data_IF_509779182690
#
_entry.id   IF_509779182690
#
_cell.length_a   1.000
_cell.length_b   1.000
_cell.length_c   1.000
_cell.angle_alpha   90.00
_cell.angle_beta   90.00
_cell.angle_gamma   90.00
#
_symmetry.space_group_name_H-M   'P 1'
#
loop_
_entity.id
_entity.type
_entity.pdbx_description
1 polymer ?
#
# COMPACT_ATOMS: atom_id res chain seq x y z
N UNK A 1 4.44 4.95 -17.26
CA UNK A 1 5.57 5.25 -16.41
C UNK A 1 6.89 4.90 -17.43
N UNK A 2 8.14 6.31 -17.56
CA UNK A 2 9.33 5.98 -18.12
C UNK A 2 10.48 5.82 -17.41
N UNK A 3 11.61 5.15 -17.89
CA UNK A 3 12.88 4.97 -16.69
C UNK A 3 12.02 4.81 -15.04
N UNK A 4 11.86 3.21 -14.64
CA UNK A 4 11.58 3.44 -13.16
C UNK A 4 12.43 3.47 -12.23
N UNK A 5 12.69 4.49 -11.38
CA UNK A 5 13.59 4.35 -10.29
C UNK A 5 13.73 2.49 -9.51
N UNK A 6 13.15 1.64 -9.42
CA UNK A 6 12.74 0.75 -8.46
C UNK A 6 10.99 0.41 -8.07
N UNK A 7 11.15 -0.65 -8.09
CA UNK A 7 9.95 -0.99 -7.46
C UNK A 7 10.38 -2.60 -6.33
N UNK A 8 8.65 -3.00 -6.30
CA UNK A 8 9.22 -4.02 -5.41
C UNK A 8 7.96 -4.55 -4.25
N UNK A 9 8.15 -6.12 -3.87
CA UNK A 9 6.72 -6.28 -3.14
C UNK A 9 7.59 -6.40 -1.38
N UNK A 10 6.68 -5.53 -0.70
CA UNK A 10 7.14 -5.45 0.43
C UNK A 10 6.32 -5.90 1.93
N UNK A 11 7.00 -6.57 2.69
CA UNK A 11 6.05 -6.88 3.91
C UNK A 11 6.56 -6.12 5.41
N UNK A 12 5.76 -4.75 5.03
CA UNK A 12 5.91 -3.52 5.99
C UNK A 12 5.17 -4.18 7.51
N UNK A 13 6.17 -3.97 8.52
CA UNK A 13 5.06 -4.09 9.85
C UNK A 13 5.67 -5.97 10.39
N UNK A 14 6.62 -6.09 11.00
CA UNK A 14 7.52 -7.33 11.32
C UNK A 14 7.39 -7.63 12.81
N UNK A 15 6.09 -7.00 13.36
CA UNK A 15 5.69 -7.39 14.80
C UNK A 15 5.06 -8.78 14.47
N UNK A 16 5.39 -9.46 15.35
CA UNK A 16 5.32 -11.16 15.36
C UNK A 16 3.44 -11.24 15.86
N UNK A 17 2.72 -10.39 16.25
CA UNK A 17 1.84 -10.38 17.03
C UNK A 17 0.88 -9.95 15.63
N UNK A 18 1.36 -9.66 14.37
CA UNK A 18 0.24 -9.86 13.71
C UNK A 18 -0.12 -10.75 12.41
N UNK A 19 0.93 -11.71 12.81
CA UNK A 19 1.04 -13.10 12.47
C UNK A 19 0.43 -13.77 13.37
N UNK A 20 1.06 -14.52 14.32
CA UNK A 20 1.23 -15.19 15.45
C UNK A 20 1.30 -17.02 15.47
N UNK A 21 1.65 -16.78 13.98
CA UNK A 21 2.31 -18.29 13.45
C UNK A 21 3.61 -18.66 13.55
N UNK A 22 3.93 -19.11 14.86
CA UNK A 22 5.23 -19.88 15.16
C UNK A 22 6.20 -21.02 14.18
N UNK A 23 5.70 -21.47 13.20
CA UNK A 23 5.70 -22.63 12.45
C UNK A 23 6.78 -21.25 10.88
N UNK A 24 5.47 -21.43 10.39
CA UNK A 24 5.71 -20.30 8.81
C UNK A 24 6.54 -18.98 8.88
N UNK A 25 6.77 -18.19 10.53
CA UNK A 25 7.61 -17.57 10.60
C UNK A 25 7.00 -15.89 9.56
N UNK A 26 5.94 -15.77 9.47
CA UNK A 26 5.42 -15.04 8.06
C UNK A 26 5.96 -13.60 8.69
N UNK A 27 6.41 -13.18 9.39
CA UNK A 27 7.22 -11.92 10.31
C UNK A 27 8.98 -11.81 9.56
N UNK A 28 9.40 -13.17 9.60
CA UNK A 28 10.33 -12.97 9.12
C UNK A 28 11.02 -12.93 7.56
N UNK A 29 9.80 -13.18 6.84
CA UNK A 29 9.84 -13.63 4.94
C UNK A 29 9.96 -12.42 4.54
N UNK A 30 11.33 -12.11 3.67
CA UNK A 30 11.78 -10.97 3.14
C UNK A 30 11.30 -10.18 2.33
N UNK A 31 11.18 -8.90 2.51
CA UNK A 31 11.18 -7.85 1.17
C UNK A 31 12.18 -8.18 0.00
N UNK A 32 11.22 -7.97 -1.14
CA UNK A 32 11.67 -7.79 -2.06
C UNK A 32 12.39 -6.62 -2.97
N UNK A 33 13.43 -5.73 -3.39
CA UNK A 33 13.45 -5.01 -4.07
C UNK A 33 14.08 -4.65 -5.08
N UNK A 34 13.66 -3.92 -6.27
CA UNK A 34 14.31 -4.70 -7.64
C UNK A 34 14.49 -3.27 -7.79
N UNK A 35 15.52 -2.70 -8.08
CA UNK A 35 16.53 -1.50 -8.64
C UNK A 35 16.81 -1.80 -9.90
N UNK A 36 16.60 -1.13 -11.53
CA UNK A 36 16.88 -0.82 -12.72
C UNK A 36 18.35 -0.63 -12.44
N UNK A 37 19.07 -0.92 -13.08
CA UNK A 37 20.47 0.22 -14.07
C UNK A 37 20.67 0.47 -15.36
N UNK A 38 20.33 1.82 -15.51
CA UNK A 38 20.21 2.16 -16.70
C UNK A 38 18.90 2.38 -17.21
N UNK A 39 18.52 2.67 -18.41
CA UNK A 39 17.53 3.31 -18.51
C UNK A 39 16.22 2.46 -19.44
N UNK A 40 14.97 2.08 -18.73
CA UNK A 40 13.97 1.03 -19.73
C UNK A 40 13.22 1.17 -20.11
N UNK A 41 13.43 2.96 -21.01
CA UNK A 41 12.26 3.38 -21.61
C UNK A 41 10.69 3.72 -20.99
N UNK A 42 9.78 3.40 -21.60
CA UNK A 42 8.35 3.62 -21.78
C UNK A 42 8.03 2.03 -20.99
N UNK A 43 6.83 2.06 -20.73
CA UNK A 43 6.40 0.62 -19.97
C UNK A 43 5.21 1.36 -18.36
N UNK A 44 5.09 -0.29 -17.75
CA UNK A 44 4.38 0.01 -16.50
C UNK A 44 5.06 -0.99 -15.62
N UNK A 45 5.02 -0.51 -14.72
CA UNK A 45 5.21 -1.46 -13.29
C UNK A 45 3.66 -2.22 -13.01
N UNK A 46 3.84 -3.72 -13.46
CA UNK A 46 2.08 -4.25 -13.20
C UNK A 46 2.08 -5.17 -12.38
N UNK A 47 1.06 -5.08 -11.92
CA UNK A 47 1.03 -5.70 -10.23
C UNK A 47 -0.36 -6.65 -10.72
N UNK A 48 -0.21 -8.13 -10.46
CA UNK A 48 -1.22 -9.29 -11.00
C UNK A 48 -2.18 -9.96 -9.33
N UNK A 49 -2.88 -9.47 -9.25
CA UNK A 49 -3.55 -10.32 -7.61
C UNK A 49 -4.91 -11.29 -8.35
N UNK A 50 -4.22 -13.03 -8.19
CA UNK A 50 -4.63 -13.71 -8.15
C UNK A 50 -5.95 -14.37 -7.34
N UNK A 51 -7.22 -14.50 -7.10
CA UNK A 51 -7.92 -15.43 -6.35
C UNK A 51 -7.83 -16.26 -5.87
N UNK A 52 -7.43 -16.40 -4.69
CA UNK A 52 -6.77 -17.90 -3.82
C UNK A 52 -7.33 -18.03 -2.54
N UNK A 53 -7.94 -18.80 -2.25
CA UNK A 53 -8.58 -19.32 -0.49
C UNK A 53 -7.43 -20.24 0.09
N UNK A 54 -6.01 -20.19 -0.07
CA UNK A 54 -4.63 -21.44 0.32
C UNK A 54 -3.53 -20.35 0.18
N UNK A 55 -2.68 -20.42 0.98
CA UNK A 55 -1.78 -19.55 1.37
C UNK A 55 -0.78 -20.15 0.72
N UNK A 56 -0.34 -21.74 0.49
CA UNK A 56 -0.04 -22.41 -0.63
C UNK A 56 0.68 -22.47 -1.96
N UNK A 57 -0.28 -21.24 -2.43
CA UNK A 57 -0.53 -21.14 -3.64
C UNK A 57 -0.04 -19.29 -4.14
N UNK A 58 1.11 -19.02 -4.33
CA UNK A 58 1.92 -17.71 -4.74
C UNK A 58 0.59 -17.23 -5.80
N UNK A 59 0.05 -15.92 -5.10
CA UNK A 59 -1.07 -15.17 -5.53
C UNK A 59 -0.77 -13.93 -6.12
N UNK A 60 0.50 -13.51 -5.79
CA UNK A 60 0.96 -11.84 -6.07
C UNK A 60 2.35 -12.14 -7.29
N UNK A 61 1.88 -11.60 -8.11
CA UNK A 61 3.20 -10.73 -8.75
C UNK A 61 3.66 -9.69 -9.63
N UNK A 62 4.65 -9.27 -9.41
CA UNK A 62 4.94 -7.95 -10.12
C UNK A 62 6.13 -7.67 -10.62
N UNK A 63 6.11 -7.18 -11.92
CA UNK A 63 7.14 -6.97 -12.48
C UNK A 63 7.03 -5.69 -13.73
N UNK A 64 8.12 -5.54 -14.46
CA UNK A 64 8.35 -4.65 -15.42
C UNK A 64 7.38 -4.89 -16.72
N UNK A 65 6.97 -4.49 -17.42
CA UNK A 65 6.36 -4.61 -18.96
C UNK A 65 6.91 -3.30 -19.99
N UNK A 66 7.69 -3.40 -20.99
CA UNK A 66 7.37 -2.35 -21.80
C UNK A 66 6.40 -2.05 -22.45
N UNK A 67 6.26 -0.89 -22.68
CA UNK A 67 5.30 -0.19 -23.72
C UNK A 67 5.59 -0.87 -25.29
N UNK A 68 6.39 -1.16 -26.12
CA UNK A 68 6.80 -1.63 -26.91
C UNK A 68 7.84 -2.67 -26.91
N UNK A 69 7.70 -4.16 -27.51
CA UNK A 69 8.64 -4.85 -27.63
C UNK A 69 9.55 -4.97 -28.83
N UNK A 70 10.43 -5.12 -29.33
CA UNK A 70 11.42 -5.35 -30.24
C UNK A 70 11.23 -6.13 -30.77
N UNK A 71 11.37 -6.32 -32.54
CA UNK A 71 11.25 -7.40 -33.27
C UNK A 71 11.48 -9.09 -32.88
N UNK A 72 10.74 -9.98 -33.18
CA UNK A 72 11.82 -11.54 -32.86
C UNK A 72 13.08 -11.50 -33.22
N UNK A 73 13.96 -11.76 -32.10
CA UNK A 73 15.64 -12.39 -32.80
C UNK A 73 16.26 -11.26 -32.22
N UNK A 74 15.41 -9.94 -31.98
CA UNK A 74 16.33 -8.78 -31.55
C UNK A 74 16.55 -8.67 -29.67
N UNK A 75 17.68 -8.32 -29.56
CA UNK A 75 18.13 -8.87 -28.24
C UNK A 75 17.44 -7.19 -27.16
N UNK A 76 17.21 -7.92 -26.30
CA UNK A 76 16.87 -6.76 -24.96
C UNK A 76 18.24 -7.36 -24.21
N UNK A 77 18.68 -5.90 -22.96
CA UNK A 77 19.50 -6.03 -22.18
C UNK A 77 18.69 -5.62 -21.23
N UNK A 78 18.68 -6.32 -20.26
CA UNK A 78 17.94 -5.34 -19.00
C UNK A 78 19.19 -5.68 -17.88
N UNK A 79 19.38 -4.62 -16.88
CA UNK A 79 20.18 -4.96 -16.19
C UNK A 79 19.88 -4.42 -14.58
N UNK A 80 19.68 -5.50 -13.47
CA UNK A 80 19.37 -4.72 -12.39
C UNK A 80 19.57 -5.35 -11.16
N UNK A 81 19.50 -4.99 -10.10
CA UNK A 81 19.84 -5.44 -8.88
C UNK A 81 18.61 -5.93 -7.90
N UNK A 82 17.96 -6.95 -7.46
CA UNK A 82 17.02 -7.66 -6.42
C UNK A 82 17.96 -7.50 -5.06
N UNK A 83 17.21 -6.86 -4.29
CA UNK A 83 17.27 -6.06 -2.61
C UNK A 83 16.28 -7.31 -2.22
N UNK A 84 16.97 -8.15 -1.09
CA UNK A 84 16.11 -9.02 -0.41
C UNK A 84 16.68 -8.61 1.29
N UNK A 85 15.39 -7.90 1.94
CA UNK A 85 16.22 -7.33 3.20
C UNK A 85 15.08 -7.73 4.03
N UNK A 86 14.94 -7.44 5.28
CA UNK A 86 13.94 -7.08 6.36
C UNK A 86 13.89 -5.67 6.86
N UNK A 87 14.34 -4.70 6.51
CA UNK A 87 14.51 -3.18 6.64
C UNK A 87 14.21 -2.24 6.01
N UNK A 88 12.22 -2.39 5.79
CA UNK A 88 12.09 -1.74 4.75
C UNK A 88 11.73 -0.11 4.89
N UNK A 89 12.30 0.44 6.42
CA UNK A 89 12.70 1.80 6.44
C UNK A 89 14.02 2.43 5.74
N UNK A 90 14.92 1.49 5.57
CA UNK A 90 16.31 1.56 4.56
C UNK A 90 15.85 1.23 2.92
N UNK A 91 14.72 0.50 2.17
CA UNK A 91 14.22 0.92 1.21
C UNK A 91 12.96 1.99 0.81
N UNK A 92 12.95 2.80 1.48
CA UNK A 92 12.38 4.27 1.14
C UNK A 92 13.14 5.21 1.51
N UNK A 93 12.63 6.61 0.47
CA UNK A 93 13.90 7.32 1.02
C UNK A 93 13.33 8.23 2.34
N UNK A 94 14.04 8.36 3.27
CA UNK A 94 14.69 8.75 5.11
C UNK A 94 13.59 10.47 5.06
N UNK A 95 13.29 10.81 3.66
CA UNK A 95 12.38 12.28 3.95
C UNK A 95 11.33 12.14 3.36
N UNK A 96 10.65 11.04 3.00
CA UNK A 96 9.41 10.67 2.43
C UNK A 96 8.47 9.91 3.62
N UNK A 97 7.55 10.04 3.72
CA UNK A 97 6.83 9.03 4.85
C UNK A 97 6.25 7.74 4.10
N UNK A 98 6.09 6.59 4.87
CA UNK A 98 5.54 5.13 3.77
C UNK A 98 4.24 4.75 4.84
N UNK A 99 3.49 4.26 4.45
CA UNK A 99 2.48 3.50 5.15
C UNK A 99 2.89 2.14 5.85
N UNK A 100 2.78 2.47 7.22
CA UNK A 100 2.98 1.39 7.76
C UNK A 100 1.83 0.36 8.31
N UNK A 101 0.47 0.46 8.05
CA UNK A 101 -0.12 -0.06 7.97
C UNK A 101 -1.57 0.53 7.00
N UNK A 102 -2.51 -0.53 6.47
CA UNK A 102 -3.73 0.35 6.49
C UNK A 102 -5.04 -0.79 7.14
N UNK A 103 -5.47 -0.07 7.54
CA UNK A 103 -6.83 -0.90 8.45
C UNK A 103 -8.26 -0.22 7.67
N UNK A 104 -8.70 -1.54 7.01
CA UNK A 104 -10.69 -1.26 6.59
C UNK A 104 -11.15 -1.48 8.03
N UNK A 105 -11.97 -0.64 8.10
CA UNK A 105 -13.53 -0.81 9.12
C UNK A 105 -14.51 -0.34 8.10
N UNK A 106 -15.83 -0.83 8.96
CA UNK A 106 -17.15 -0.30 8.80
C UNK A 106 -17.22 1.18 8.42
N UNK A 107 -18.21 1.42 7.73
CA UNK A 107 -18.75 3.18 7.79
C UNK A 107 -19.82 2.86 8.98
N UNK A 108 -19.72 3.99 9.74
CA UNK A 108 -20.68 4.10 10.83
C UNK A 108 -21.08 5.54 11.15
N UNK A 109 -22.76 5.12 11.30
CA UNK A 109 -23.72 6.53 12.00
C UNK A 109 -23.49 6.41 13.18
N UNK A 110 -23.55 7.38 14.10
CA UNK A 110 -22.95 7.14 15.37
C UNK A 110 -24.62 7.42 15.58
N UNK A 111 -25.52 6.25 16.07
CA UNK A 111 -26.45 6.22 16.97
C UNK A 111 -26.60 6.26 18.35
N UNK A 112 -27.36 6.32 18.80
CA UNK A 112 -28.06 6.48 20.57
C UNK A 112 -27.82 5.19 20.98
N UNK A 113 -28.11 4.17 20.38
CA UNK A 113 -28.11 2.38 20.94
C UNK A 113 -26.55 2.43 20.26
N UNK A 114 -26.07 1.08 20.77
CA UNK A 114 -24.79 0.62 20.78
C UNK A 114 -24.99 -0.95 19.30
N UNK A 115 -25.79 -0.55 18.97
CA UNK A 115 -25.95 -1.74 17.53
C UNK A 115 -25.95 -1.17 16.66
N UNK A 116 -24.57 -0.78 15.74
CA UNK A 116 -24.34 -0.26 14.77
C UNK A 116 -24.83 -1.22 13.23
N UNK A 117 -25.43 -0.38 12.47
CA UNK A 117 -26.04 -0.90 11.24
C UNK A 117 -25.32 -0.40 10.29
N UNK A 118 -25.02 -0.87 9.55
CA UNK A 118 -23.60 -0.75 8.48
C UNK A 118 -24.93 0.27 7.36
N UNK A 119 -24.19 1.53 6.76
CA UNK A 119 -24.50 2.49 6.09
C UNK A 119 -24.48 2.50 4.67
N UNK A 120 -23.96 1.74 4.21
CA UNK A 120 -23.27 0.91 2.70
C UNK A 120 -21.57 1.68 2.30
N UNK A 121 -21.33 2.07 3.53
CA UNK A 121 -20.01 3.26 3.92
C UNK A 121 -18.69 2.36 4.29
N UNK A 122 -17.31 2.33 3.58
CA UNK A 122 -16.28 1.93 4.29
C UNK A 122 -15.23 3.22 4.74
N UNK A 123 -14.59 2.45 5.63
CA UNK A 123 -13.80 3.67 6.59
C UNK A 123 -12.11 2.82 5.99
N UNK A 124 -11.15 3.39 5.49
CA UNK A 124 -9.92 3.14 5.73
C UNK A 124 -8.84 3.83 6.66
N UNK A 125 -8.52 3.23 7.93
CA UNK A 125 -7.37 3.86 8.72
C UNK A 125 -5.76 3.80 7.86
N UNK A 126 -5.70 4.79 7.77
CA UNK A 126 -3.76 4.77 6.74
C UNK A 126 -2.91 5.57 7.56
N UNK A 127 -2.12 4.54 8.46
CA UNK A 127 -0.94 4.86 9.46
C UNK A 127 0.00 5.55 8.53
N UNK A 128 0.90 6.51 8.67
CA UNK A 128 1.92 6.82 8.13
C UNK A 128 3.27 7.05 9.34
N UNK A 129 4.51 6.78 8.80
CA UNK A 129 5.55 7.23 9.25
C UNK A 129 6.84 6.87 8.67
N UNK A 130 7.65 7.46 8.92
CA UNK A 130 9.40 7.93 8.14
C UNK A 130 10.38 8.68 9.11
N UNK A 131 11.47 9.00 8.60
CA UNK A 131 12.77 9.38 9.44
C UNK A 131 12.31 10.97 9.70
N UNK A 132 12.19 11.77 8.98
CA UNK A 132 11.77 13.11 8.78
C UNK A 132 10.42 13.09 9.46
N UNK A 133 8.93 12.24 8.91
CA UNK A 133 8.13 12.60 9.86
C UNK A 133 7.80 12.33 11.49
N UNK A 134 8.76 11.36 11.37
CA UNK A 134 8.68 11.10 13.36
C UNK A 134 9.12 12.56 14.05
N UNK A 135 10.61 13.40 13.40
CA UNK A 135 10.87 14.46 13.88
C UNK A 135 9.35 15.63 14.03
N UNK A 136 8.69 15.67 13.35
CA UNK A 136 7.69 17.04 12.89
C UNK A 136 6.92 16.95 14.24
N UNK A 137 6.77 18.04 14.14
CA UNK A 137 5.74 18.75 16.19
C UNK A 137 4.63 17.99 15.64
N UNK A 138 4.01 18.09 16.93
CA UNK A 138 2.55 17.20 17.30
C UNK A 138 1.42 17.81 16.40
N UNK A 139 1.42 19.58 16.38
CA UNK A 139 1.02 20.75 15.83
C UNK A 139 0.97 20.56 14.38
N UNK A 140 2.26 20.32 14.10
CA UNK A 140 2.25 20.09 12.48
C UNK A 140 0.99 20.30 11.70
N UNK A 141 0.75 21.25 10.80
CA UNK A 141 -0.77 21.02 10.24
C UNK A 141 -0.55 20.22 8.70
N UNK A 142 -0.76 18.65 9.08
CA UNK A 142 -0.44 17.76 7.85
C UNK A 142 -2.12 17.74 7.18
N UNK A 143 -1.99 18.12 6.21
CA UNK A 143 -3.13 17.55 4.73
C UNK A 143 -2.94 16.33 4.21
N UNK A 144 -4.16 15.80 3.84
CA UNK A 144 -3.46 14.97 2.31
C UNK A 144 -4.16 15.64 1.32
N UNK A 145 -3.68 15.29 0.17
CA UNK A 145 -4.17 15.62 -1.12
C UNK A 145 -5.00 14.04 -1.33
N UNK A 146 -6.56 13.94 -2.02
CA UNK A 146 -7.13 12.66 -1.88
C UNK A 146 -8.11 12.61 -3.01
N UNK A 147 -8.32 12.06 -4.23
CA UNK A 147 -8.69 11.70 -5.15
C UNK A 147 -9.38 10.18 -4.88
N UNK A 148 -10.39 10.00 -6.00
CA UNK A 148 -11.23 8.17 -6.09
C UNK A 148 -11.63 8.92 -7.53
N UNK A 149 -12.01 7.72 -8.39
CA UNK A 149 -12.57 7.39 -9.47
C UNK A 149 -13.88 7.37 -9.18
N UNK A 150 -14.55 7.34 -10.74
CA UNK A 150 -15.99 7.05 -10.66
C UNK A 150 -16.49 6.56 -9.84
N UNK A 151 -16.52 5.74 -9.52
CA UNK A 151 -17.38 4.52 -9.05
C UNK A 151 -17.51 4.68 -7.26
N UNK A 152 -16.92 5.71 -6.83
CA UNK A 152 -16.93 6.24 -5.07
C UNK A 152 -16.72 7.89 -5.25
N UNK A 153 -17.44 7.86 -3.88
CA UNK A 153 -17.29 9.21 -3.53
C UNK A 153 -16.26 8.90 -2.18
N UNK A 154 -15.84 10.27 -1.73
CA UNK A 154 -15.11 10.41 -0.41
C UNK A 154 -16.15 11.66 0.10
N UNK A 155 -16.75 10.76 1.53
CA UNK A 155 -17.48 11.42 2.21
C UNK A 155 -16.59 12.41 3.19
N UNK A 156 -15.40 12.04 3.73
CA UNK A 156 -14.61 12.10 4.72
C UNK A 156 -13.34 12.22 4.64
N UNK A 157 -12.69 13.08 5.16
CA UNK A 157 -11.24 12.72 5.36
C UNK A 157 -10.63 14.02 6.71
N UNK A 158 -10.13 13.19 7.41
CA UNK A 158 -9.80 13.36 9.41
C UNK A 158 -8.18 13.24 8.85
N UNK A 159 -7.76 13.98 9.27
CA UNK A 159 -5.98 13.74 9.74
C UNK A 159 -6.12 14.00 11.32
N UNK A 160 -5.46 13.05 12.30
CA UNK A 160 -5.27 12.48 13.58
C UNK A 160 -3.91 11.76 13.69
N UNK A 161 -3.13 13.13 14.84
CA UNK A 161 -2.19 12.08 15.78
C UNK A 161 -3.19 11.09 16.86
N UNK A 162 -2.66 10.05 17.21
CA UNK A 162 -3.42 9.26 18.05
C UNK A 162 -2.42 8.57 19.30
N UNK A 163 -2.82 9.80 20.54
CA UNK A 163 -1.62 9.74 21.68
C UNK A 163 -1.19 8.39 22.24
N UNK A 164 -2.28 7.26 22.25
CA UNK A 164 -1.46 5.60 22.08
C UNK A 164 -0.32 5.14 21.15
N UNK A 165 0.24 5.66 20.33
CA UNK A 165 1.45 5.15 19.24
C UNK A 165 1.49 6.99 19.18
N UNK A 166 3.09 6.99 19.94
CA UNK A 166 3.89 7.84 19.90
C UNK A 166 4.91 8.58 19.18
N UNK A 167 4.02 7.48 17.73
CA UNK A 167 5.46 7.95 16.41
C UNK A 167 4.75 7.79 15.19
N UNK A 168 3.22 8.01 15.04
CA UNK A 168 2.53 7.83 13.99
C UNK A 168 1.77 8.90 13.61
N UNK A 169 1.14 9.35 12.30
CA UNK A 169 0.31 9.90 11.45
C UNK A 169 -0.65 9.17 11.54
N UNK A 170 -1.85 9.38 11.57
CA UNK A 170 -3.04 8.93 11.02
C UNK A 170 -3.93 9.75 9.86
N UNK A 171 -4.19 9.57 8.72
CA UNK A 171 -5.35 9.67 7.59
C UNK A 171 -6.45 8.92 7.95
N UNK A 172 -8.03 9.45 8.28
CA UNK A 172 -8.81 8.47 8.34
C UNK A 172 -9.38 8.70 7.00
N UNK A 173 -9.82 8.50 6.31
CA UNK A 173 -10.41 8.32 5.03
C UNK A 173 -11.95 7.43 5.00
N UNK A 174 -13.00 8.29 4.74
CA UNK A 174 -14.56 7.24 4.55
C UNK A 174 -15.13 7.54 3.13
N UNK A 175 -14.84 6.37 2.14
CA UNK A 175 -15.36 6.40 1.09
C UNK A 175 -16.84 5.51 0.74
N UNK A 176 -17.79 5.62 -0.46
CA UNK A 176 -18.69 4.95 -0.64
C UNK A 176 -18.67 3.81 -1.75
N UNK A 177 -19.66 3.27 -1.99
CA UNK A 177 -20.50 1.99 -3.16
C UNK A 177 -21.96 1.61 -2.75
N UNK A 178 -22.99 2.14 -3.76
CA UNK A 178 -22.70 1.23 -4.98
C UNK A 178 -23.81 1.94 -5.97
N UNK A 179 -23.84 2.52 -7.31
CA UNK A 179 -25.08 2.11 -8.32
C UNK A 179 -25.33 0.25 -8.38
N UNK A 180 -26.16 0.29 -8.81
CA UNK A 180 -26.27 -1.51 -8.60
C UNK A 180 -26.10 -1.15 -10.35
N UNK A 181 -24.82 -2.48 -10.76
CA UNK A 181 -24.88 -2.75 -11.95
C UNK A 181 -25.79 -3.50 -12.26
N UNK A 182 -26.89 -3.06 -13.12
CA UNK A 182 -27.88 -3.84 -13.44
C UNK A 182 -27.34 -5.14 -14.26
N UNK A 183 -27.46 -6.03 -13.69
CA UNK A 183 -27.58 -7.35 -14.63
C UNK A 183 -28.43 -7.41 -16.01
N UNK A 184 -28.22 -7.61 -17.38
CA UNK A 184 -28.73 -7.51 -18.19
C UNK A 184 -29.17 -9.17 -19.06
#
# INVERSE_FOLDING_TARGET
MENPQGFGLLQRGRDFSRFEDLDDRYDLRPSAWVTPKGEWGKGSVELVEIPTNDETNDNIVAYWTPDQLPEPGKEMNFKYTITFSRDEDKLHAPDNAWVQQTRRSTGDVKQSNLIRQPDGTIAFVVDFTGAEMKKLPEDTPVTAQTSIGDNGEILCTLHSRRWALRSTHKARCAITRLPKVGVW
#
